data_IF_466681068859
#
_entry.id   IF_466681068859
#
_cell.length_a   1.000
_cell.length_b   1.000
_cell.length_c   1.000
_cell.angle_alpha   90.00
_cell.angle_beta   90.00
_cell.angle_gamma   90.00
#
_symmetry.space_group_name_H-M   'P 1'
#
loop_
_entity.id
_entity.type
_entity.pdbx_description
1 polymer ?
#
# COMPACT_ATOMS: atom_id res chain seq x y z
N UNK A 1 23.50 -11.37 0.88
CA UNK A 1 22.47 -10.62 0.97
C UNK A 1 21.62 -12.69 1.38
N UNK A 2 20.91 -12.36 2.42
CA UNK A 2 20.36 -13.38 3.37
C UNK A 2 19.65 -13.90 2.11
N UNK A 3 19.50 -15.62 2.03
CA UNK A 3 18.64 -15.99 1.01
C UNK A 3 17.35 -15.94 2.11
N UNK A 4 17.01 -16.28 3.16
CA UNK A 4 15.90 -16.10 4.00
C UNK A 4 16.18 -15.22 4.96
N UNK A 5 14.53 -14.54 5.28
CA UNK A 5 14.38 -13.66 6.42
C UNK A 5 13.38 -14.25 7.13
N UNK A 6 13.47 -14.18 8.60
CA UNK A 6 12.49 -14.38 9.42
C UNK A 6 12.01 -13.49 10.28
N UNK A 7 10.84 -13.04 10.45
CA UNK A 7 10.18 -12.02 10.84
C UNK A 7 9.73 -12.31 12.01
N UNK A 8 9.73 -11.81 13.24
CA UNK A 8 9.59 -12.26 14.31
C UNK A 8 8.61 -11.18 15.25
N UNK A 9 7.41 -11.43 15.79
CA UNK A 9 6.91 -10.62 16.94
C UNK A 9 6.86 -10.95 18.15
N UNK A 10 7.27 -9.80 19.47
CA UNK A 10 6.69 -10.85 20.73
C UNK A 10 7.08 -12.22 21.08
N UNK A 11 8.56 -12.78 20.01
CA UNK A 11 8.71 -14.01 19.78
C UNK A 11 8.37 -15.45 19.19
N UNK A 12 6.83 -15.26 18.17
CA UNK A 12 6.35 -16.01 17.75
C UNK A 12 7.25 -15.05 16.02
N UNK A 13 7.01 -16.45 15.48
CA UNK A 13 7.71 -16.26 14.07
C UNK A 13 5.89 -15.91 13.01
N UNK A 14 6.15 -14.59 12.79
CA UNK A 14 4.96 -13.71 11.33
C UNK A 14 5.15 -14.23 10.23
N UNK A 15 6.28 -14.44 9.43
CA UNK A 15 6.59 -15.05 8.23
C UNK A 15 8.05 -15.70 8.03
N UNK A 16 8.62 -16.49 7.26
CA UNK A 16 9.66 -17.05 6.95
C UNK A 16 9.76 -16.73 5.13
N UNK A 17 10.58 -16.41 4.59
CA UNK A 17 10.42 -16.09 3.41
C UNK A 17 11.99 -15.63 2.72
N UNK A 18 12.04 -15.75 1.46
CA UNK A 18 12.86 -14.76 0.58
C UNK A 18 12.51 -13.04 0.87
N UNK A 19 13.81 -12.42 0.53
CA UNK A 19 13.23 -10.88 0.69
C UNK A 19 12.19 -10.24 -0.26
N UNK A 20 12.39 -11.14 -1.34
CA UNK A 20 11.18 -11.04 -2.02
C UNK A 20 9.83 -10.57 -2.18
N UNK A 21 9.77 -12.34 -1.34
CA UNK A 21 8.34 -12.77 -0.80
C UNK A 21 7.92 -11.86 -0.07
N UNK A 22 8.81 -11.36 1.11
CA UNK A 22 8.11 -10.41 2.48
C UNK A 22 7.72 -9.43 2.01
N UNK A 23 8.06 -9.32 0.79
CA UNK A 23 8.58 -7.58 0.42
C UNK A 23 6.98 -7.58 -0.43
N UNK A 24 6.63 -8.59 -1.82
CA UNK A 24 5.45 -8.81 -2.37
C UNK A 24 4.13 -9.20 -1.82
N UNK A 25 4.32 -10.26 -1.19
CA UNK A 25 3.49 -11.41 -0.40
C UNK A 25 3.60 -11.39 1.13
N UNK A 26 3.33 -10.16 1.74
CA UNK A 26 3.77 -10.14 3.37
C UNK A 26 2.16 -10.69 3.94
N UNK A 27 2.33 -11.85 5.04
CA UNK A 27 1.13 -12.43 5.53
C UNK A 27 0.33 -11.59 6.38
N UNK A 28 0.87 -10.42 7.07
CA UNK A 28 -0.26 -9.61 7.44
C UNK A 28 0.39 -8.03 7.20
N UNK A 29 -0.38 -7.19 8.36
CA UNK A 29 0.05 -5.73 8.61
C UNK A 29 1.26 -5.81 9.36
N UNK A 30 1.77 -6.65 10.42
CA UNK A 30 3.13 -6.22 10.70
C UNK A 30 4.19 -6.46 9.75
N UNK A 31 4.24 -7.36 8.89
CA UNK A 31 4.99 -7.55 8.15
C UNK A 31 5.42 -7.08 7.03
N UNK A 32 4.06 -6.54 6.67
CA UNK A 32 3.79 -5.21 5.26
C UNK A 32 4.83 -3.98 6.14
N UNK A 33 4.35 -3.33 6.99
CA UNK A 33 5.37 -2.47 7.83
C UNK A 33 6.27 -2.42 7.89
N UNK A 34 7.08 -3.71 8.39
CA UNK A 34 8.19 -3.99 9.04
C UNK A 34 9.49 -3.57 7.70
N UNK A 35 8.66 -4.70 7.06
CA UNK A 35 9.26 -4.90 5.28
C UNK A 35 9.37 -3.37 4.26
N UNK A 36 10.87 -3.16 4.06
CA UNK A 36 10.79 -2.00 2.87
C UNK A 36 10.98 -0.58 3.75
N UNK A 37 11.62 0.24 2.96
CA UNK A 37 11.92 1.66 3.76
C UNK A 37 11.71 2.57 1.99
N UNK A 38 11.21 3.43 2.25
CA UNK A 38 10.13 3.65 3.13
C UNK A 38 9.00 2.35 3.30
N UNK A 39 8.64 2.77 4.91
CA UNK A 39 7.45 1.73 5.01
C UNK A 39 6.26 1.72 4.38
N UNK A 40 5.33 1.09 4.01
CA UNK A 40 4.06 0.72 3.41
C UNK A 40 2.95 2.06 3.75
N UNK A 41 2.39 2.32 2.84
CA UNK A 41 1.23 3.20 3.28
C UNK A 41 0.24 2.38 3.75
N UNK A 42 -0.79 2.59 5.06
CA UNK A 42 -1.69 2.07 5.26
C UNK A 42 -3.16 2.91 5.25
N UNK A 43 -4.08 2.48 4.58
CA UNK A 43 -5.17 3.44 4.55
C UNK A 43 -6.95 2.65 4.82
N UNK A 44 -7.35 3.38 5.86
CA UNK A 44 -8.32 2.30 5.95
C UNK A 44 -9.67 2.83 5.07
N UNK A 45 -10.88 1.58 4.97
CA UNK A 45 -11.52 1.58 3.85
C UNK A 45 -12.26 0.42 3.91
N UNK A 46 -13.77 0.58 3.30
CA UNK A 46 -14.79 -0.89 3.08
C UNK A 46 -14.77 -1.55 2.06
N UNK A 47 -15.24 -2.43 2.44
CA UNK A 47 -15.56 -3.32 1.27
C UNK A 47 -16.51 -2.72 0.83
N UNK A 48 -16.45 -1.96 -0.61
CA UNK A 48 -17.53 -1.17 -1.44
C UNK A 48 -18.35 -2.21 -2.84
N UNK A 49 -17.64 -3.36 -2.93
CA UNK A 49 -17.80 -4.68 -3.85
C UNK A 49 -16.79 -6.03 -3.89
N UNK A 50 -17.63 -6.78 -4.51
CA UNK A 50 -16.95 -8.36 -4.65
C UNK A 50 -17.12 -8.48 -5.81
N UNK A 51 -16.44 -8.86 -6.71
CA UNK A 51 -16.64 -9.64 -8.45
C UNK A 51 -15.21 -10.72 -8.37
N UNK A 52 -15.45 -11.57 -9.30
CA UNK A 52 -14.44 -12.22 -10.18
C UNK A 52 -13.11 -11.50 -10.20
N UNK A 53 -12.98 -10.40 -10.53
CA UNK A 53 -11.75 -9.73 -10.91
C UNK A 53 -11.16 -8.85 -9.54
N UNK A 54 -11.77 -8.87 -8.54
CA UNK A 54 -11.22 -8.35 -6.94
C UNK A 54 -11.81 -8.12 -6.20
N UNK A 55 -11.28 -7.38 -5.34
CA UNK A 55 -12.50 -6.62 -4.32
C UNK A 55 -12.08 -4.87 -4.33
N UNK A 56 -13.15 -3.90 -4.56
CA UNK A 56 -13.28 -2.99 -4.45
C UNK A 56 -13.58 -2.30 -3.14
N UNK A 57 -12.60 -1.65 -2.91
CA UNK A 57 -12.06 -0.48 -1.62
C UNK A 57 -12.73 0.61 -1.78
N UNK A 58 -13.03 1.54 -0.60
CA UNK A 58 -13.76 2.61 -0.65
C UNK A 58 -12.84 3.11 0.47
N UNK A 59 -12.34 4.18 0.26
CA UNK A 59 -11.35 4.98 1.82
C UNK A 59 -12.21 6.26 2.39
N UNK A 60 -12.14 6.83 2.99
CA UNK A 60 -12.62 8.04 3.65
C UNK A 60 -12.88 8.58 2.67
N UNK A 61 -11.84 9.39 2.21
CA UNK A 61 -12.24 9.86 0.92
C UNK A 61 -12.85 9.75 0.03
N UNK A 62 -13.65 8.54 -0.26
CA UNK A 62 -14.60 8.73 -1.15
C UNK A 62 -13.95 7.44 -2.24
N UNK A 63 -12.66 8.03 -2.33
CA UNK A 63 -11.80 7.16 -3.68
C UNK A 63 -12.04 5.60 -3.69
N UNK A 64 -12.39 4.86 -4.77
CA UNK A 64 -12.31 3.61 -4.89
C UNK A 64 -11.29 2.65 -5.77
N UNK A 65 -10.56 2.04 -4.77
CA UNK A 65 -9.52 1.09 -5.78
C UNK A 65 -9.85 -0.24 -6.02
N UNK A 66 -9.89 -0.79 -6.61
CA UNK A 66 -10.12 -1.98 -7.36
C UNK A 66 -9.03 -2.96 -7.02
N UNK A 67 -8.76 -3.62 -6.26
CA UNK A 67 -7.73 -4.62 -5.56
C UNK A 67 -7.56 -6.29 -6.07
N UNK A 68 -6.78 -6.32 -6.80
CA UNK A 68 -7.07 -7.94 -7.55
C UNK A 68 -6.62 -8.98 -6.77
N UNK A 69 -7.55 -8.77 -5.23
CA UNK A 69 -7.11 -10.48 -4.79
C UNK A 69 -8.59 -11.25 -4.59
N UNK A 70 -8.19 -12.09 -3.87
CA UNK A 70 -9.29 -13.39 -3.43
C UNK A 70 -10.57 -12.71 -2.01
N UNK A 71 -11.66 -12.61 -2.61
CA UNK A 71 -12.21 -12.06 -1.24
C UNK A 71 -12.63 -12.92 -0.52
N UNK A 72 -12.05 -14.09 -0.30
CA UNK A 72 -12.11 -15.13 0.69
C UNK A 72 -13.69 -15.07 1.73
N UNK A 73 -13.61 -14.85 2.56
CA UNK A 73 -15.33 -14.64 3.50
C UNK A 73 -15.38 -13.26 3.72
N UNK A 74 -14.99 -12.02 3.02
CA UNK A 74 -15.16 -11.31 3.08
C UNK A 74 -16.41 -10.28 2.55
N UNK A 75 -17.25 -9.84 3.47
CA UNK A 75 -18.43 -8.66 2.90
C UNK A 75 -18.73 -7.51 2.53
N UNK A 76 -19.22 -6.67 1.60
CA UNK A 76 -19.61 -5.68 1.35
C UNK A 76 -19.81 -4.89 2.65
N UNK A 77 -19.37 -3.59 3.18
CA UNK A 77 -19.49 -2.73 4.28
C UNK A 77 -17.94 -3.59 5.41
N UNK A 78 -17.23 -4.69 5.11
CA UNK A 78 -16.54 -4.94 5.95
C UNK A 78 -15.29 -4.40 6.28
N UNK A 79 -15.25 -3.61 7.09
CA UNK A 79 -13.50 -2.73 7.45
C UNK A 79 -12.38 -3.56 6.94
N UNK A 80 -11.75 -2.86 6.18
CA UNK A 80 -10.29 -3.22 5.64
C UNK A 80 -9.41 -2.25 5.77
N UNK A 81 -7.44 -2.52 5.49
CA UNK A 81 -7.03 -1.97 5.42
C UNK A 81 -5.99 -2.22 4.07
N UNK A 82 -5.91 -0.74 3.10
CA UNK A 82 -5.19 -0.80 2.28
C UNK A 82 -3.80 -0.76 1.96
N UNK A 83 -2.98 -1.44 1.86
CA UNK A 83 -1.35 -1.50 1.82
C UNK A 83 -0.60 -1.10 0.53
N UNK A 84 -0.50 0.36 0.41
CA UNK A 84 0.38 0.83 -0.72
C UNK A 84 1.64 1.12 -0.58
N UNK A 85 2.71 0.19 -1.23
CA UNK A 85 3.75 0.89 -0.96
C UNK A 85 4.08 2.55 -1.87
N UNK A 86 5.12 3.28 -1.03
CA UNK A 86 4.98 4.41 -1.71
C UNK A 86 5.54 4.61 -3.44
N UNK A 87 6.45 3.82 -3.78
CA UNK A 87 6.43 3.34 -5.27
C UNK A 87 5.08 3.20 -6.11
N UNK A 88 4.33 2.44 -5.30
CA UNK A 88 2.79 2.60 -6.21
C UNK A 88 1.81 3.84 -6.31
N UNK A 89 2.22 4.82 -5.80
CA UNK A 89 2.08 6.22 -5.48
C UNK A 89 2.70 7.01 -6.63
N UNK A 90 1.79 7.73 -7.24
CA UNK A 90 2.12 8.67 -7.97
C UNK A 90 1.17 9.97 -8.44
N UNK A 91 2.37 11.23 -8.03
CA UNK A 91 1.62 12.89 -8.65
C UNK A 91 0.92 12.23 -10.00
N UNK A 92 -0.61 12.56 -10.07
CA UNK A 92 -1.64 12.71 -11.45
C UNK A 92 -3.04 13.53 -11.02
N UNK A 93 -2.68 14.62 -12.08
CA UNK A 93 -4.05 15.11 -11.78
C UNK A 93 -5.24 14.77 -12.18
N UNK A 94 -5.57 13.69 -12.08
CA UNK A 94 -6.89 12.43 -12.17
C UNK A 94 -6.74 11.66 -11.36
N UNK A 95 -5.31 11.55 -10.69
CA UNK A 95 -5.47 10.90 -9.09
C UNK A 95 -6.92 10.70 -8.39
N UNK A 96 -7.45 9.65 -7.85
CA UNK A 96 -8.55 9.81 -7.17
C UNK A 96 -7.94 9.93 -5.81
N UNK A 97 -6.87 10.54 -5.00
CA UNK A 97 -6.30 10.77 -3.83
C UNK A 97 -5.79 12.20 -3.80
N UNK A 98 -6.41 13.07 -2.55
CA UNK A 98 -6.20 14.50 -2.84
C UNK A 98 -5.68 15.14 -1.29
N UNK A 99 -4.34 15.65 -1.52
CA UNK A 99 -3.93 15.49 0.23
C UNK A 99 -3.32 16.81 -0.28
N UNK A 100 -1.86 17.08 0.65
CA UNK A 100 -1.52 18.45 0.96
C UNK A 100 -0.05 17.96 1.33
N UNK A 101 1.14 18.55 0.02
CA UNK A 101 2.23 18.33 0.73
C UNK A 101 2.77 18.76 1.83
N UNK A 102 3.43 17.70 2.90
CA UNK A 102 4.25 18.14 4.16
C UNK A 102 5.72 18.80 4.31
N UNK A 103 6.11 17.54 3.67
CA UNK A 103 7.73 17.41 3.43
C UNK A 103 8.14 16.80 1.87
N UNK A 104 9.03 17.49 1.73
CA UNK A 104 10.10 17.14 0.18
C UNK A 104 11.21 16.46 0.43
N UNK A 105 11.61 15.37 0.59
CA UNK A 105 13.29 14.85 0.84
C UNK A 105 13.80 14.67 -0.71
N UNK A 106 14.53 15.32 -1.23
CA UNK A 106 15.21 15.04 -2.08
C UNK A 106 17.10 14.67 -2.16
N UNK A 107 16.97 13.05 -2.30
CA UNK A 107 18.20 11.97 -2.04
C UNK A 107 19.18 11.85 -3.17
N UNK A 108 19.04 12.61 -4.02
CA UNK A 108 19.67 12.36 -5.32
C UNK A 108 19.06 11.41 -6.58
N UNK A 109 19.33 10.23 -6.36
CA UNK A 109 18.41 8.70 -7.25
C UNK A 109 17.06 8.71 -6.94
N UNK A 110 16.62 9.73 -6.08
CA UNK A 110 15.18 9.38 -5.62
C UNK A 110 14.48 10.84 -4.79
N UNK A 111 12.97 10.82 -4.84
CA UNK A 111 12.57 12.16 -4.29
C UNK A 111 11.83 11.12 -2.87
N UNK A 112 11.43 11.16 -1.96
CA UNK A 112 10.42 10.46 -1.09
C UNK A 112 9.34 12.33 -0.83
N UNK A 113 8.21 12.12 -0.81
CA UNK A 113 6.88 13.11 -0.95
C UNK A 113 5.80 12.78 0.33
N UNK A 114 5.96 13.39 1.50
CA UNK A 114 5.41 13.19 2.38
C UNK A 114 3.91 14.11 2.26
N UNK A 115 3.21 13.46 2.13
CA UNK A 115 1.49 13.98 1.57
C UNK A 115 0.90 13.71 3.09
N UNK A 116 -0.67 14.76 3.65
CA UNK A 116 -1.38 14.58 3.98
C UNK A 116 -2.02 14.14 3.05
N UNK A 117 -3.25 13.45 3.27
CA UNK A 117 -4.51 13.43 2.46
C UNK A 117 -5.72 13.58 2.99
N UNK A 118 -6.57 14.49 2.58
CA UNK A 118 -7.63 14.79 2.84
C UNK A 118 -8.59 14.49 4.24
N UNK A 119 -8.82 13.06 3.86
CA UNK A 119 -9.70 12.08 4.60
C UNK A 119 -8.86 10.79 5.42
N UNK A 120 -7.57 10.46 4.27
CA UNK A 120 -6.97 8.93 4.61
C UNK A 120 -6.22 9.40 5.28
N UNK A 121 -5.62 10.51 5.69
CA UNK A 121 -4.25 10.57 6.47
C UNK A 121 -2.60 10.56 6.08
N UNK A 122 -1.94 10.38 6.51
CA UNK A 122 -0.16 10.46 6.07
C UNK A 122 -0.32 9.23 4.87
N UNK A 123 0.39 9.86 3.75
CA UNK A 123 1.33 9.14 3.09
C UNK A 123 2.81 9.29 2.53
N UNK A 124 3.34 8.71 2.21
CA UNK A 124 4.54 8.91 1.56
C UNK A 124 4.74 8.28 -0.07
N UNK A 125 4.67 8.92 -0.70
CA UNK A 125 4.90 8.86 -1.86
C UNK A 125 6.53 8.71 -2.37
N UNK A 126 6.92 7.83 -3.48
CA UNK A 126 8.28 7.47 -3.64
C UNK A 126 8.52 7.86 -5.17
N UNK A 127 9.54 8.77 -5.25
CA UNK A 127 9.66 8.57 -7.18
C UNK A 127 10.78 8.84 -7.55
N UNK A 128 11.08 8.33 -8.83
CA UNK A 128 12.91 7.91 -9.35
C UNK A 128 12.75 9.42 -9.61
N UNK A 129 14.28 9.72 -9.01
CA UNK A 129 14.64 11.01 -9.62
C UNK A 129 13.92 12.34 -8.94
N UNK A 130 14.59 13.36 -9.95
CA UNK A 130 13.87 14.93 -9.05
C UNK A 130 12.58 14.81 -9.55
N UNK A 131 11.43 15.20 -8.58
CA UNK A 131 9.84 16.05 -9.14
C UNK A 131 10.32 17.50 -8.54
N UNK A 132 9.70 18.24 -9.25
CA UNK A 132 9.16 19.41 -9.06
C UNK A 132 8.38 19.92 -7.73
N UNK A 133 7.55 18.87 -7.04
CA UNK A 133 6.69 19.08 -6.40
C UNK A 133 7.25 20.00 -4.87
N UNK A 134 6.58 20.68 -4.31
CA UNK A 134 6.92 21.58 -3.13
C UNK A 134 5.91 21.61 -2.33
N UNK A 135 6.83 21.90 -1.02
CA UNK A 135 6.04 22.10 0.25
C UNK A 135 4.82 22.82 0.54
N UNK A 136 3.80 22.39 1.09
CA UNK A 136 2.32 23.45 0.93
C UNK A 136 1.41 23.33 0.23
N UNK A 137 2.04 22.66 -1.06
CA UNK A 137 1.12 22.65 -2.44
C UNK A 137 0.40 21.05 -2.49
N UNK A 138 -0.96 21.39 -3.12
CA UNK A 138 -2.42 20.46 -3.14
C UNK A 138 -1.47 19.68 -4.26
N UNK A 139 -1.70 18.10 -4.15
CA UNK A 139 -1.13 17.21 -5.11
C UNK A 139 -2.29 16.41 -5.15
N UNK A 140 -2.70 15.93 -6.05
CA UNK A 140 -3.39 14.45 -6.42
C UNK A 140 -2.71 13.38 -6.94
N UNK A 141 -3.14 12.06 -6.50
CA UNK A 141 -2.45 11.16 -6.56
C UNK A 141 -3.35 9.39 -6.99
N UNK A 142 -2.37 9.05 -7.64
CA UNK A 142 -2.93 8.06 -8.75
C UNK A 142 -2.27 6.56 -7.56
N UNK A 143 -3.01 5.23 -7.64
CA UNK A 143 -2.85 4.41 -7.44
C UNK A 143 -2.19 3.18 -8.09
N UNK A 144 -1.44 2.44 -8.04
CA UNK A 144 -1.74 1.15 -8.99
C UNK A 144 -2.01 -0.12 -7.98
N UNK A 145 -3.38 -0.19 -8.48
CA UNK A 145 -3.81 -0.90 -7.47
C UNK A 145 -3.47 -3.02 -7.64
N UNK A 146 -2.88 -2.92 -8.61
CA UNK A 146 -2.38 -3.94 -9.51
C UNK A 146 -1.20 -4.93 -8.36
N UNK A 147 -0.33 -3.42 -7.50
CA UNK A 147 0.63 -3.83 -6.34
C UNK A 147 0.49 -3.71 -5.33
N UNK A 148 -1.10 -2.90 -5.05
CA UNK A 148 -1.50 -2.95 -3.71
C UNK A 148 -1.48 -3.94 -2.65
N UNK A 149 -1.38 -4.19 -1.44
CA UNK A 149 -2.43 -5.40 -0.56
C UNK A 149 -3.35 -4.64 0.32
N UNK A 150 -4.29 -5.99 -0.11
CA UNK A 150 -5.36 -5.79 1.31
C UNK A 150 -5.47 -6.40 2.54
N UNK A 151 -5.98 -5.97 3.44
CA UNK A 151 -5.67 -6.94 4.83
C UNK A 151 -7.37 -6.29 5.08
N UNK A 152 -7.62 -7.92 6.00
CA UNK A 152 -9.29 -7.90 6.72
C UNK A 152 -8.91 -7.25 8.16
N UNK A 153 -9.89 -7.30 8.69
CA UNK A 153 -10.08 -7.16 10.45
C UNK A 153 -9.07 -7.62 10.89
N UNK A 154 -8.53 -8.87 10.96
CA UNK A 154 -7.72 -9.33 11.83
C UNK A 154 -6.05 -8.67 11.39
N UNK A 155 -6.09 -8.18 10.31
CA UNK A 155 -4.91 -7.93 9.99
C UNK A 155 -3.54 -8.75 8.73
N UNK A 156 -4.66 -9.41 8.72
CA UNK A 156 -4.19 -10.79 7.80
C UNK A 156 -4.07 -10.57 6.12
N UNK A 157 -2.95 -10.30 4.94
CA UNK A 157 -3.28 -10.33 3.95
C UNK A 157 -4.23 -11.27 2.89
N UNK A 158 -4.82 -10.69 2.38
CA UNK A 158 -5.76 -11.06 1.25
C UNK A 158 -4.65 -11.88 0.06
N UNK A 159 -5.23 -13.44 -0.22
CA UNK A 159 -4.22 -13.94 -1.80
C UNK A 159 -4.69 -12.61 -2.95
N UNK A 160 -3.00 -12.19 -3.68
CA UNK A 160 -3.61 -11.68 -4.91
C UNK A 160 -4.13 -13.03 -5.78
N UNK A 161 -4.56 -12.81 -6.65
CA UNK A 161 -5.49 -13.62 -8.03
C UNK A 161 -4.11 -13.78 -8.67
N UNK A 162 -3.11 -13.00 -9.22
CA UNK A 162 -1.84 -13.15 -9.72
C UNK A 162 -0.69 -13.29 -8.83
N UNK A 163 -0.01 -14.00 -9.16
CA UNK A 163 1.08 -13.95 -8.20
C UNK A 163 2.59 -13.30 -8.48
N UNK A 164 3.12 -12.35 -8.17
CA UNK A 164 4.34 -11.69 -8.61
C UNK A 164 5.50 -12.64 -9.17
N UNK A 165 5.87 -12.59 -10.34
CA UNK A 165 6.72 -13.32 -10.87
C UNK A 165 7.71 -13.50 -10.37
N UNK A 166 8.53 -12.38 -9.93
CA UNK A 166 9.77 -12.62 -8.74
C UNK A 166 9.58 -13.20 -7.49
N UNK A 167 8.32 -13.95 -7.03
CA UNK A 167 8.13 -14.19 -5.34
C UNK A 167 6.89 -15.47 -5.55
N UNK A 168 7.72 -16.47 -6.18
CA UNK A 168 6.57 -17.68 -6.37
C UNK A 168 6.62 -18.46 -5.08
#
# INVERSE_FOLDING_TARGET
MADKIVVLQAGVIEQVGTPLQLYHHPANLFVAGFIGSPRMNFLKGRVAGLDGTGVAVELAGGARIAVPVEAGTMRVDDPVTLGVRPEALRPDAAGPLAGTVRLVERLGGLTLIHAELDRDGPVIVQIEGSDGTAPHQRITLQVDPAVCQLFDTTGRAMPHLTRHPLAP
#
